data_IF_495364802291
#
_entry.id   IF_495364802291
#
_cell.length_a   1.000
_cell.length_b   1.000
_cell.length_c   1.000
_cell.angle_alpha   90.00
_cell.angle_beta   90.00
_cell.angle_gamma   90.00
#
_symmetry.space_group_name_H-M   'P 1'
#
loop_
_entity.id
_entity.type
_entity.pdbx_description
1 polymer ?
2 non-polymer ?
3 non-polymer ?
4 water ?
#
# COMPACT_ATOMS: atom_id res chain seq x y z
N UNK A 1 -24.72 8.62 -5.85
CA UNK A 1 -25.73 7.58 -6.24
C UNK A 1 -25.22 6.14 -6.16
N UNK A 3 -22.52 3.05 -6.04
CA UNK A 3 -21.43 2.80 -5.11
C UNK A 3 -20.43 1.73 -5.64
N UNK A 4 -19.14 2.01 -5.40
CA UNK A 4 -18.09 0.99 -5.61
C UNK A 4 -18.33 -0.13 -4.60
N UNK A 5 -17.71 -1.26 -4.88
CA UNK A 5 -17.94 -2.43 -4.08
C UNK A 5 -16.70 -2.77 -3.26
N UNK A 6 -16.90 -3.12 -1.99
CA UNK A 6 -15.81 -3.56 -1.15
C UNK A 6 -15.17 -4.77 -1.83
N UNK A 7 -13.83 -4.72 -1.95
CA UNK A 7 -13.11 -5.65 -2.80
C UNK A 7 -11.98 -6.27 -2.03
N UNK A 8 -12.11 -7.59 -1.87
CA UNK A 8 -11.20 -8.38 -1.03
C UNK A 8 -10.40 -9.29 -1.91
N UNK A 9 -9.12 -9.41 -1.57
CA UNK A 9 -8.26 -10.44 -2.17
C UNK A 9 -7.47 -11.14 -1.10
N UNK A 10 -7.17 -12.40 -1.36
CA UNK A 10 -6.40 -13.23 -0.44
C UNK A 10 -5.18 -13.76 -1.20
N UNK A 11 -4.07 -13.98 -0.52
CA UNK A 11 -2.89 -14.57 -1.12
C UNK A 11 -3.04 -16.10 -1.17
N UNK A 12 -3.01 -16.71 -2.37
CA UNK A 12 -2.96 -18.19 -2.42
C UNK A 12 -1.71 -18.79 -1.75
N UNK A 13 -1.88 -20.00 -1.23
CA UNK A 13 -0.97 -20.53 -0.18
C UNK A 13 0.43 -21.31 -0.26
N UNK A 14 0.74 -22.29 -1.11
CA UNK A 14 0.46 -22.42 -2.56
C UNK A 14 1.45 -21.51 -3.30
N UNK A 15 1.24 -20.20 -3.24
CA UNK A 15 2.15 -19.25 -3.89
C UNK A 15 1.80 -18.90 -5.33
N UNK A 16 0.71 -19.46 -5.82
CA UNK A 16 0.12 -19.08 -7.09
C UNK A 16 -0.55 -17.69 -6.99
N UNK A 17 -1.31 -17.34 -8.02
CA UNK A 17 -1.98 -16.04 -8.08
C UNK A 17 -1.20 -14.94 -8.77
N UNK A 18 0.02 -15.23 -9.22
CA UNK A 18 0.81 -14.24 -9.94
C UNK A 18 0.77 -14.50 -11.42
N UNK A 19 0.74 -13.42 -12.17
CA UNK A 19 0.66 -13.44 -13.62
C UNK A 19 1.91 -12.72 -14.18
N UNK A 20 2.64 -13.40 -15.06
CA UNK A 20 3.93 -12.91 -15.56
C UNK A 20 3.77 -11.66 -16.44
N UNK A 23 -8.15 2.51 16.95
CA UNK A 23 -7.46 3.73 17.36
C UNK A 23 -6.63 3.64 18.70
N UNK A 24 -7.29 3.55 19.86
CA UNK A 24 -6.54 3.49 21.16
C UNK A 24 -5.92 2.11 21.43
N UNK A 25 -6.45 1.09 20.76
CA UNK A 25 -5.92 -0.26 20.84
C UNK A 25 -4.88 -0.51 19.75
N UNK A 26 -4.42 0.56 19.07
CA UNK A 26 -3.44 0.43 17.98
C UNK A 26 -2.32 1.44 18.09
N UNK A 27 -1.21 1.15 17.43
CA UNK A 27 -0.14 2.12 17.26
C UNK A 27 0.24 2.16 15.77
N UNK A 28 0.87 3.26 15.37
CA UNK A 28 1.02 3.63 13.95
C UNK A 28 2.45 4.06 13.64
N UNK A 29 2.96 3.60 12.50
CA UNK A 29 4.30 3.96 11.99
C UNK A 29 4.02 4.65 10.65
N UNK A 30 4.42 5.91 10.53
CA UNK A 30 4.15 6.73 9.34
C UNK A 30 5.17 6.48 8.24
N UNK A 31 4.71 6.29 6.99
CA UNK A 31 5.59 6.21 5.82
C UNK A 31 6.11 7.58 5.37
N UNK A 32 5.54 8.66 5.87
CA UNK A 32 5.85 10.02 5.43
C UNK A 32 5.02 10.56 4.30
N UNK A 33 4.08 9.76 3.81
CA UNK A 33 3.30 10.17 2.60
C UNK A 33 2.44 11.39 2.91
N UNK A 34 1.89 11.49 4.12
CA UNK A 34 1.09 12.72 4.50
C UNK A 34 1.93 13.98 4.33
N UNK A 35 3.09 14.01 4.98
CA UNK A 35 3.94 15.23 4.87
C UNK A 35 4.51 15.41 3.44
N UNK A 36 4.71 14.32 2.70
CA UNK A 36 5.21 14.44 1.32
C UNK A 36 4.20 15.04 0.36
N UNK A 37 2.91 14.80 0.65
CA UNK A 37 1.85 15.17 -0.26
C UNK A 37 0.97 16.29 0.30
N UNK A 38 1.40 16.93 1.39
CA UNK A 38 0.61 17.99 1.96
C UNK A 38 -0.76 17.49 2.41
N UNK A 39 -0.86 16.23 2.80
CA UNK A 39 -2.15 15.70 3.24
C UNK A 39 -3.07 15.14 2.18
N UNK A 41 -2.65 12.45 0.50
CA UNK A 41 -2.66 11.02 0.80
C UNK A 41 -1.95 10.79 2.13
N UNK A 42 -2.24 9.66 2.74
CA UNK A 42 -1.49 9.16 3.88
C UNK A 42 -1.24 7.68 3.73
N UNK A 43 -0.19 7.18 4.37
CA UNK A 43 0.00 5.74 4.43
C UNK A 43 0.78 5.45 5.68
N UNK A 44 0.35 4.44 6.37
CA UNK A 44 0.95 4.08 7.67
C UNK A 44 0.72 2.64 7.98
N UNK A 45 1.60 2.07 8.80
CA UNK A 45 1.46 0.70 9.28
C UNK A 45 0.83 0.75 10.67
N UNK A 46 -0.19 -0.07 10.84
CA UNK A 46 -0.96 -0.14 12.06
C UNK A 46 -0.65 -1.47 12.72
N UNK A 47 -0.32 -1.44 13.99
CA UNK A 47 -0.09 -2.69 14.73
C UNK A 47 -0.95 -2.71 15.99
N UNK A 48 -1.45 -3.90 16.29
CA UNK A 48 -2.24 -4.11 17.49
C UNK A 48 -1.37 -3.98 18.71
N UNK A 49 -2.01 -3.56 19.79
CA UNK A 49 -1.42 -3.53 21.13
C UNK A 49 -2.13 -4.64 21.89
N UNK A 50 -1.40 -5.63 22.48
CA UNK A 50 -2.05 -6.61 23.35
C UNK A 50 -2.29 -6.03 24.74
N UNK A 56 -17.05 -3.45 18.68
CA UNK A 56 -17.14 -3.21 17.22
C UNK A 56 -18.30 -2.27 16.91
N UNK A 57 -17.96 -1.10 16.38
CA UNK A 57 -18.91 -0.03 16.14
C UNK A 57 -18.98 0.27 14.64
N UNK A 58 -20.17 0.13 14.05
CA UNK A 58 -20.37 0.51 12.65
C UNK A 58 -20.01 1.96 12.47
N UNK A 59 -19.22 2.26 11.43
CA UNK A 59 -18.77 3.62 11.20
C UNK A 59 -18.42 3.79 9.73
N UNK A 60 -18.12 5.03 9.36
CA UNK A 60 -17.66 5.41 8.04
C UNK A 60 -16.50 6.40 8.18
N UNK A 61 -15.74 6.49 7.11
CA UNK A 61 -14.66 7.47 7.01
C UNK A 61 -14.88 8.37 5.81
N UNK A 62 -14.51 9.64 5.94
CA UNK A 62 -14.66 10.60 4.81
C UNK A 62 -13.45 10.52 3.89
N UNK A 63 -13.30 9.41 3.21
CA UNK A 63 -12.15 9.16 2.39
C UNK A 63 -12.58 9.01 0.96
N UNK A 64 -11.67 9.35 0.04
CA UNK A 64 -11.83 8.95 -1.32
C UNK A 64 -11.25 7.51 -1.14
N UNK A 65 -9.99 7.38 -1.40
CA UNK A 65 -9.35 6.12 -1.59
C UNK A 65 -8.99 5.51 -0.24
N UNK A 66 -9.27 4.23 -0.07
CA UNK A 66 -8.84 3.57 1.12
C UNK A 66 -8.55 2.07 0.89
N UNK A 67 -7.31 1.66 1.20
CA UNK A 67 -6.90 0.26 1.02
C UNK A 67 -6.12 -0.24 2.20
N UNK A 68 -6.42 -1.47 2.65
CA UNK A 68 -5.64 -2.15 3.68
C UNK A 68 -4.96 -3.37 3.07
N UNK A 69 -3.71 -3.56 3.47
CA UNK A 69 -2.93 -4.76 3.10
C UNK A 69 -2.34 -5.35 4.36
N UNK A 70 -2.75 -6.57 4.69
CA UNK A 70 -2.31 -7.21 5.93
C UNK A 70 -0.89 -7.76 5.80
N UNK A 71 -0.02 -7.33 6.73
CA UNK A 71 1.40 -7.70 6.70
C UNK A 71 1.70 -8.90 7.63
N UNK A 72 0.92 -9.01 8.72
CA UNK A 72 1.15 -10.03 9.76
C UNK A 72 -0.14 -10.19 10.53
N UNK A 73 -0.41 -11.42 10.97
CA UNK A 73 -1.56 -11.68 11.80
C UNK A 73 -2.82 -11.77 10.98
N UNK A 74 -3.94 -11.50 11.63
CA UNK A 74 -5.21 -11.55 10.95
C UNK A 74 -6.18 -10.55 11.55
N UNK A 75 -7.16 -10.14 10.75
CA UNK A 75 -8.15 -9.18 11.21
C UNK A 75 -9.46 -9.51 10.48
N UNK A 76 -10.59 -9.40 11.20
CA UNK A 76 -11.92 -9.64 10.61
C UNK A 76 -12.69 -8.32 10.63
N UNK A 77 -13.13 -7.94 9.43
CA UNK A 77 -13.95 -6.77 9.20
C UNK A 77 -15.35 -7.22 8.84
N UNK A 78 -16.30 -6.30 8.93
CA UNK A 78 -17.65 -6.54 8.46
C UNK A 78 -18.08 -5.33 7.66
N UNK A 79 -18.70 -5.60 6.52
CA UNK A 79 -19.11 -4.56 5.60
C UNK A 79 -20.58 -4.60 5.35
N UNK A 80 -21.15 -3.43 5.11
CA UNK A 80 -22.56 -3.39 4.81
C UNK A 80 -22.82 -4.25 3.55
N UNK A 81 -22.01 -4.05 2.51
CA UNK A 81 -22.25 -4.69 1.21
C UNK A 81 -21.92 -6.17 1.11
N UNK A 82 -20.77 -6.59 1.65
CA UNK A 82 -20.31 -8.00 1.49
C UNK A 82 -20.25 -8.85 2.78
N UNK A 83 -20.55 -8.29 3.96
CA UNK A 83 -20.62 -9.08 5.19
C UNK A 83 -19.26 -9.18 5.87
N UNK A 84 -19.08 -10.22 6.69
CA UNK A 84 -17.83 -10.44 7.42
C UNK A 84 -16.78 -11.01 6.51
N UNK A 85 -15.56 -10.54 6.74
CA UNK A 85 -14.38 -10.88 5.93
C UNK A 85 -13.23 -11.11 6.89
N UNK A 87 -9.19 -11.58 7.06
CA UNK A 87 -8.00 -11.38 6.29
C UNK A 87 -6.77 -11.86 7.06
N UNK A 88 -5.88 -12.57 6.38
CA UNK A 88 -4.61 -12.99 6.97
C UNK A 88 -3.50 -12.26 6.20
N UNK A 89 -2.24 -12.56 6.52
CA UNK A 89 -1.12 -11.89 5.80
C UNK A 89 -1.32 -12.07 4.29
N UNK A 90 -1.11 -10.99 3.53
CA UNK A 90 -1.24 -11.02 2.08
C UNK A 90 -2.63 -10.65 1.64
N UNK A 91 -3.59 -10.59 2.57
CA UNK A 91 -4.95 -10.22 2.24
C UNK A 91 -5.11 -8.72 2.13
N UNK A 92 -6.03 -8.27 1.29
CA UNK A 92 -6.25 -6.85 1.09
C UNK A 92 -7.72 -6.55 1.07
N UNK A 93 -8.07 -5.35 1.53
CA UNK A 93 -9.44 -4.91 1.49
C UNK A 93 -9.47 -3.47 0.99
N UNK A 94 -10.13 -3.29 -0.15
CA UNK A 94 -10.40 -1.97 -0.70
C UNK A 94 -11.78 -1.55 -0.15
N UNK A 95 -11.81 -0.39 0.54
CA UNK A 95 -13.01 0.11 1.17
C UNK A 95 -13.49 1.32 0.38
N UNK A 96 -14.64 1.18 -0.27
CA UNK A 96 -15.17 2.30 -1.03
C UNK A 96 -15.39 3.54 -0.18
N UNK A 97 -15.39 4.70 -0.82
CA UNK A 97 -15.63 5.94 -0.09
C UNK A 97 -16.85 5.89 0.83
N UNK A 98 -16.61 6.08 2.11
CA UNK A 98 -17.68 6.14 3.08
C UNK A 98 -18.45 4.86 3.38
N UNK A 99 -17.90 3.71 2.96
CA UNK A 99 -18.60 2.45 3.16
C UNK A 99 -18.84 2.22 4.66
N UNK A 100 -20.05 1.75 5.02
CA UNK A 100 -20.34 1.42 6.40
C UNK A 100 -19.67 0.12 6.75
N UNK A 101 -18.87 0.13 7.81
CA UNK A 101 -18.08 -1.06 8.16
C UNK A 101 -17.71 -1.05 9.63
N UNK A 102 -17.17 -2.16 10.09
CA UNK A 102 -16.68 -2.22 11.46
C UNK A 102 -15.60 -3.31 11.51
N UNK A 103 -14.78 -3.25 12.56
CA UNK A 103 -13.76 -4.29 12.80
C UNK A 103 -14.26 -5.18 13.92
N UNK A 104 -14.35 -6.48 13.64
CA UNK A 104 -14.91 -7.42 14.60
C UNK A 104 -13.91 -7.94 15.62
N UNK A 105 -12.69 -8.21 15.18
CA UNK A 105 -11.66 -8.79 16.04
C UNK A 105 -10.39 -8.86 15.27
N UNK A 106 -9.27 -9.02 15.99
CA UNK A 106 -7.96 -9.18 15.34
C UNK A 106 -7.00 -9.94 16.23
N UNK A 107 -5.92 -10.41 15.60
CA UNK A 107 -4.88 -11.09 16.30
C UNK A 107 -3.96 -10.10 17.08
N UNK A 108 -3.29 -10.64 18.11
CA UNK A 108 -2.39 -9.84 18.92
C UNK A 108 -1.21 -9.33 18.14
N UNK A 109 -0.85 -10.06 17.08
CA UNK A 109 0.27 -9.69 16.23
C UNK A 109 -0.15 -8.99 14.93
N UNK A 110 -1.39 -8.54 14.83
CA UNK A 110 -1.78 -7.87 13.59
C UNK A 110 -0.86 -6.69 13.23
N UNK A 111 -0.46 -6.66 11.97
CA UNK A 111 0.21 -5.49 11.36
C UNK A 111 -0.41 -5.28 9.98
N UNK A 112 -0.89 -4.08 9.69
CA UNK A 112 -1.61 -3.82 8.46
C UNK A 112 -1.18 -2.47 7.92
N UNK A 113 -0.95 -2.39 6.63
CA UNK A 113 -0.68 -1.13 5.97
C UNK A 113 -2.00 -0.55 5.47
N UNK A 114 -2.19 0.72 5.76
CA UNK A 114 -3.35 1.48 5.31
C UNK A 114 -2.83 2.59 4.40
N UNK A 115 -3.47 2.72 3.22
CA UNK A 115 -3.22 3.79 2.26
C UNK A 115 -4.56 4.50 2.08
N UNK A 116 -4.59 5.82 2.22
CA UNK A 116 -5.86 6.54 2.28
C UNK A 116 -5.69 7.94 1.73
N UNK A 117 -6.73 8.45 1.09
CA UNK A 117 -6.80 9.86 0.66
C UNK A 117 -8.14 10.40 1.17
N UNK A 118 -8.16 11.56 1.85
CA UNK A 118 -7.01 12.34 2.25
C UNK A 118 -6.38 11.72 3.53
N UNK A 119 -5.23 12.24 3.95
CA UNK A 119 -4.62 11.80 5.22
C UNK A 119 -5.53 12.12 6.38
N UNK A 120 -6.13 13.31 6.37
CA UNK A 120 -6.92 13.81 7.51
C UNK A 120 -8.40 13.59 7.35
N UNK A 121 -8.81 12.34 7.16
CA UNK A 121 -10.25 12.00 7.10
C UNK A 121 -10.96 12.05 8.46
N UNK A 122 -12.26 12.33 8.42
CA UNK A 122 -13.10 12.25 9.62
C UNK A 122 -13.73 10.82 9.71
N UNK A 123 -14.16 10.46 10.92
CA UNK A 123 -14.83 9.17 11.16
C UNK A 123 -16.14 9.44 11.87
N UNK A 124 -17.21 8.84 11.37
CA UNK A 124 -18.52 9.02 11.97
C UNK A 124 -19.10 7.68 12.37
N UNK A 125 -19.71 7.63 13.55
CA UNK A 125 -20.39 6.40 13.99
C UNK A 125 -21.72 6.34 13.23
N UNK A 126 -22.12 5.15 12.76
CA UNK A 126 -23.38 5.03 12.01
C UNK A 126 -24.54 5.11 12.98
N UNK A 127 -25.51 5.98 12.64
CA UNK A 127 -26.80 6.11 13.35
C UNK A 127 -27.67 4.89 13.01
N UNK A 128 -27.70 3.93 13.93
CA UNK A 128 -28.32 2.65 13.68
C UNK A 128 -29.83 2.77 13.72
N UNK A 129 -30.34 3.61 14.61
CA UNK A 129 -31.78 3.80 14.75
C UNK A 129 -32.38 4.56 13.53
N UNK B 3 8.08 20.59 -6.93
CA UNK B 3 8.12 19.14 -7.10
C UNK B 3 7.96 18.60 -5.69
N UNK B 4 7.12 17.58 -5.58
CA UNK B 4 7.11 16.83 -4.34
C UNK B 4 8.43 16.08 -4.26
N UNK B 5 8.76 15.66 -3.05
CA UNK B 5 10.02 14.97 -2.79
C UNK B 5 9.85 13.48 -2.64
N UNK B 6 10.74 12.74 -3.26
CA UNK B 6 10.80 11.32 -3.02
C UNK B 6 10.98 11.09 -1.52
N UNK B 7 10.15 10.22 -0.93
CA UNK B 7 10.06 10.10 0.51
C UNK B 7 10.17 8.63 0.87
N UNK B 8 11.22 8.33 1.62
CA UNK B 8 11.59 7.01 2.01
C UNK B 8 11.43 6.81 3.52
N UNK B 9 10.95 5.64 3.89
CA UNK B 9 10.94 5.23 5.30
C UNK B 9 11.41 3.80 5.41
N UNK B 10 12.09 3.54 6.51
CA UNK B 10 12.64 2.20 6.79
C UNK B 10 12.03 1.74 8.11
N UNK B 11 11.80 0.44 8.24
CA UNK B 11 11.24 -0.09 9.48
C UNK B 11 12.34 -0.25 10.50
N UNK B 12 12.28 0.49 11.63
CA UNK B 12 13.36 0.29 12.62
C UNK B 12 13.44 -1.16 13.05
N UNK B 13 14.65 -1.67 13.07
CA UNK B 13 14.86 -3.10 13.27
C UNK B 13 14.51 -3.55 14.70
N UNK B 14 14.43 -2.59 15.63
CA UNK B 14 14.15 -2.86 17.04
C UNK B 14 12.66 -2.84 17.44
N UNK B 15 11.78 -2.60 16.47
CA UNK B 15 10.33 -2.59 16.72
C UNK B 15 9.80 -1.22 17.09
N UNK B 16 10.69 -0.23 17.13
CA UNK B 16 10.34 1.15 17.40
C UNK B 16 9.74 1.83 16.17
N UNK B 17 9.45 3.13 16.30
CA UNK B 17 8.86 3.93 15.21
C UNK B 17 7.35 4.02 15.21
N UNK B 18 6.71 3.35 16.18
CA UNK B 18 5.24 3.32 16.28
C UNK B 18 4.77 4.28 17.35
N UNK B 19 3.69 5.02 17.06
CA UNK B 19 3.10 5.96 18.02
C UNK B 19 1.60 5.74 18.19
N UNK B 20 1.00 6.07 19.32
CA UNK B 20 -0.46 5.89 19.42
C UNK B 20 -1.11 7.09 20.07
N UNK B 24 8.71 -9.96 -18.36
CA UNK B 24 9.89 -10.80 -18.43
C UNK B 24 10.60 -10.90 -17.10
N UNK B 25 10.66 -9.78 -16.39
CA UNK B 25 11.48 -9.70 -15.21
C UNK B 25 10.66 -9.87 -13.90
N UNK B 26 9.36 -9.62 -13.98
CA UNK B 26 8.49 -9.59 -12.79
C UNK B 26 7.14 -10.22 -13.08
N UNK B 27 6.47 -10.67 -12.02
CA UNK B 27 5.10 -11.19 -12.10
C UNK B 27 4.27 -10.47 -11.04
N UNK B 28 2.96 -10.42 -11.26
CA UNK B 28 2.06 -9.51 -10.54
C UNK B 28 0.84 -10.24 -10.04
N UNK B 29 0.49 -9.96 -8.80
CA UNK B 29 -0.73 -10.45 -8.18
C UNK B 29 -1.61 -9.22 -7.89
N UNK B 30 -2.80 -9.24 -8.49
CA UNK B 30 -3.71 -8.08 -8.42
C UNK B 30 -4.57 -8.13 -7.15
N UNK B 31 -4.73 -6.95 -6.51
CA UNK B 31 -5.65 -6.82 -5.37
C UNK B 31 -7.10 -6.65 -5.80
N UNK B 32 -7.29 -6.34 -7.08
CA UNK B 32 -8.62 -6.03 -7.57
C UNK B 32 -8.98 -4.56 -7.56
N UNK B 33 -8.07 -3.70 -7.11
CA UNK B 33 -8.36 -2.28 -6.99
C UNK B 33 -8.65 -1.64 -8.34
N UNK B 34 -7.92 -2.02 -9.37
CA UNK B 34 -8.14 -1.47 -10.74
C UNK B 34 -9.58 -1.74 -11.17
N UNK B 35 -10.01 -3.01 -11.15
CA UNK B 35 -11.39 -3.36 -11.51
C UNK B 35 -12.40 -2.61 -10.61
N UNK B 36 -12.13 -2.52 -9.30
CA UNK B 36 -13.09 -1.94 -8.37
C UNK B 36 -13.29 -0.47 -8.56
N UNK B 37 -12.24 0.19 -9.02
CA UNK B 37 -12.23 1.63 -9.21
C UNK B 37 -12.25 2.07 -10.67
N UNK B 38 -12.54 1.16 -11.62
CA UNK B 38 -12.55 1.57 -13.02
C UNK B 38 -11.23 2.13 -13.54
N UNK B 39 -10.15 1.73 -12.90
CA UNK B 39 -8.82 2.15 -13.29
C UNK B 39 -8.38 3.47 -12.66
N UNK B 41 -7.42 3.78 -9.62
CA UNK B 41 -6.29 3.36 -8.86
C UNK B 41 -5.98 1.91 -9.23
N UNK B 42 -4.75 1.49 -8.97
CA UNK B 42 -4.33 0.10 -9.04
C UNK B 42 -3.50 -0.24 -7.83
N UNK B 43 -3.53 -1.54 -7.46
CA UNK B 43 -2.66 -2.01 -6.41
C UNK B 43 -2.38 -3.47 -6.65
N UNK B 44 -1.11 -3.82 -6.59
CA UNK B 44 -0.70 -5.17 -6.93
C UNK B 44 0.63 -5.49 -6.27
N UNK B 45 0.84 -6.77 -6.03
CA UNK B 45 2.12 -7.23 -5.49
C UNK B 45 3.01 -7.73 -6.64
N UNK B 46 4.21 -7.24 -6.65
CA UNK B 46 5.17 -7.53 -7.69
C UNK B 46 6.22 -8.46 -7.12
N UNK B 47 6.50 -9.55 -7.82
CA UNK B 47 7.52 -10.47 -7.36
C UNK B 47 8.58 -10.64 -8.45
N UNK B 48 9.83 -10.66 -8.03
CA UNK B 48 10.94 -10.97 -8.95
C UNK B 48 10.82 -12.39 -9.51
N UNK B 49 11.16 -12.56 -10.79
CA UNK B 49 11.39 -13.86 -11.43
C UNK B 49 12.91 -14.06 -11.32
N UNK B 50 13.39 -15.11 -10.58
CA UNK B 50 14.85 -15.34 -10.37
C UNK B 50 15.57 -15.68 -11.66
N UNK B 53 24.09 -7.90 -11.80
CA UNK B 53 22.93 -8.43 -12.54
C UNK B 53 22.37 -7.67 -13.78
N UNK B 54 21.54 -6.63 -13.64
CA UNK B 54 20.83 -6.12 -14.85
C UNK B 54 19.78 -5.01 -14.61
N UNK B 55 19.32 -4.27 -15.65
CA UNK B 55 20.09 -3.24 -16.40
C UNK B 55 19.42 -1.87 -16.11
N UNK B 56 20.03 -1.07 -15.25
CA UNK B 56 19.30 0.12 -14.76
C UNK B 56 19.03 1.15 -15.88
N UNK B 57 17.78 1.66 -15.93
CA UNK B 57 17.39 2.56 -16.99
C UNK B 57 16.56 3.67 -16.39
N UNK B 58 17.04 4.89 -16.51
CA UNK B 58 16.27 6.07 -16.06
C UNK B 58 14.95 6.20 -16.83
N UNK B 59 13.86 6.43 -16.07
CA UNK B 59 12.54 6.49 -16.68
C UNK B 59 11.60 7.25 -15.78
N UNK B 60 10.41 7.47 -16.31
CA UNK B 60 9.35 8.15 -15.58
C UNK B 60 8.00 7.42 -15.84
N UNK B 61 7.01 7.66 -14.97
CA UNK B 61 5.66 7.11 -15.12
C UNK B 61 4.65 8.26 -15.08
N UNK B 62 3.59 8.14 -15.89
CA UNK B 62 2.54 9.17 -15.90
C UNK B 62 1.54 8.87 -14.79
N UNK B 63 1.94 9.11 -13.56
CA UNK B 63 1.16 8.76 -12.39
C UNK B 63 0.93 10.00 -11.57
N UNK B 64 -0.22 10.05 -10.88
CA UNK B 64 -0.42 10.98 -9.85
C UNK B 64 0.34 10.20 -8.77
N UNK B 65 -0.37 9.42 -8.02
CA UNK B 65 0.10 8.87 -6.78
C UNK B 65 0.84 7.60 -7.03
N UNK B 66 1.96 7.37 -6.34
CA UNK B 66 2.70 6.13 -6.50
C UNK B 66 3.50 5.80 -5.24
N UNK B 67 3.20 4.65 -4.63
CA UNK B 67 3.87 4.22 -3.43
C UNK B 67 4.28 2.76 -3.51
N UNK B 68 5.48 2.44 -3.02
CA UNK B 68 5.94 1.05 -2.91
C UNK B 68 6.19 0.76 -1.44
N UNK B 69 5.85 -0.46 -1.08
CA UNK B 69 6.12 -1.00 0.26
C UNK B 69 6.70 -2.41 0.08
N UNK B 70 7.91 -2.59 0.58
CA UNK B 70 8.65 -3.85 0.38
C UNK B 70 8.16 -4.88 1.41
N UNK B 71 7.76 -6.02 0.86
CA UNK B 71 7.22 -7.11 1.65
C UNK B 71 8.25 -8.20 1.99
N UNK B 72 9.17 -8.43 1.07
CA UNK B 72 10.20 -9.46 1.21
C UNK B 72 11.38 -9.08 0.34
N UNK B 73 12.59 -9.42 0.77
CA UNK B 73 13.78 -9.15 -0.05
C UNK B 73 14.21 -7.71 0.05
N UNK B 74 14.92 -7.29 -0.98
CA UNK B 74 15.48 -5.95 -1.01
C UNK B 74 15.52 -5.45 -2.45
N UNK B 75 15.49 -4.12 -2.55
CA UNK B 75 15.55 -3.49 -3.84
C UNK B 75 16.25 -2.14 -3.68
N UNK B 76 17.14 -1.81 -4.61
CA UNK B 76 17.81 -0.52 -4.61
C UNK B 76 17.25 0.29 -5.77
N UNK B 77 16.70 1.46 -5.44
CA UNK B 77 16.23 2.44 -6.40
C UNK B 77 17.19 3.66 -6.45
N UNK B 78 17.08 4.45 -7.50
CA UNK B 78 17.78 5.72 -7.59
C UNK B 78 16.84 6.77 -8.11
N UNK B 79 16.91 7.98 -7.52
CA UNK B 79 16.01 9.08 -7.86
C UNK B 79 16.79 10.31 -8.24
N UNK B 80 16.25 11.13 -9.13
CA UNK B 80 16.88 12.40 -9.56
C UNK B 80 17.07 13.41 -8.43
N UNK B 81 16.20 13.35 -7.41
CA UNK B 81 16.27 14.25 -6.28
C UNK B 81 17.10 13.75 -5.12
N UNK B 82 16.86 12.53 -4.64
CA UNK B 82 17.48 12.03 -3.44
C UNK B 82 18.60 11.02 -3.65
N UNK B 83 18.83 10.57 -4.88
CA UNK B 83 19.90 9.59 -5.13
C UNK B 83 19.47 8.15 -4.85
N UNK B 84 20.48 7.32 -4.57
CA UNK B 84 20.32 5.88 -4.40
C UNK B 84 19.78 5.57 -3.03
N UNK B 85 18.83 4.65 -2.96
CA UNK B 85 18.34 4.19 -1.68
C UNK B 85 18.06 2.69 -1.77
N UNK B 87 16.13 -0.40 -0.08
CA UNK B 87 14.97 -0.75 0.72
C UNK B 87 14.99 -2.25 1.03
N UNK B 88 14.71 -2.57 2.29
CA UNK B 88 14.50 -3.94 2.72
C UNK B 88 13.04 -4.07 3.16
N UNK B 89 12.65 -5.26 3.63
CA UNK B 89 11.27 -5.51 4.03
C UNK B 89 10.87 -4.43 5.03
N UNK B 90 9.68 -3.88 4.87
CA UNK B 90 9.21 -2.80 5.70
C UNK B 90 9.51 -1.40 5.20
N UNK B 91 10.39 -1.33 4.21
CA UNK B 91 10.76 -0.07 3.60
C UNK B 91 9.68 0.40 2.65
N UNK B 92 9.57 1.73 2.54
CA UNK B 92 8.60 2.32 1.63
C UNK B 92 9.20 3.45 0.85
N UNK B 93 8.75 3.60 -0.40
CA UNK B 93 9.19 4.69 -1.28
C UNK B 93 7.96 5.33 -1.91
N UNK B 94 7.75 6.61 -1.55
CA UNK B 94 6.75 7.43 -2.23
C UNK B 94 7.47 8.13 -3.40
N UNK B 95 6.95 7.92 -4.62
CA UNK B 95 7.55 8.48 -5.84
C UNK B 95 6.68 9.58 -6.40
N UNK B 96 7.17 10.83 -6.36
CA UNK B 96 6.40 11.93 -6.88
C UNK B 96 5.97 11.73 -8.34
N UNK B 97 4.87 12.40 -8.74
CA UNK B 97 4.40 12.29 -10.09
C UNK B 97 5.51 12.53 -11.13
N UNK B 98 5.78 11.50 -11.95
CA UNK B 98 6.75 11.62 -13.01
C UNK B 98 8.20 11.76 -12.62
N UNK B 99 8.53 11.47 -11.35
CA UNK B 99 9.93 11.58 -10.90
C UNK B 99 10.85 10.70 -11.80
N UNK B 100 12.00 11.23 -12.17
CA UNK B 100 12.99 10.42 -12.94
C UNK B 100 13.66 9.47 -11.95
N UNK B 101 13.61 8.17 -12.24
CA UNK B 101 14.16 7.17 -11.33
C UNK B 101 14.61 5.94 -12.10
N UNK B 102 15.28 5.04 -11.40
CA UNK B 102 15.62 3.75 -11.99
C UNK B 102 15.72 2.74 -10.88
N UNK B 103 15.69 1.47 -11.26
CA UNK B 103 15.96 0.39 -10.33
C UNK B 103 17.39 -0.08 -10.58
N UNK B 104 18.20 -0.09 -9.52
CA UNK B 104 19.60 -0.45 -9.64
C UNK B 104 19.89 -1.95 -9.51
N UNK B 105 19.10 -2.61 -8.69
CA UNK B 105 19.28 -4.04 -8.42
C UNK B 105 18.22 -4.49 -7.43
N UNK B 106 17.96 -5.81 -7.40
CA UNK B 106 16.99 -6.36 -6.44
C UNK B 106 17.36 -7.80 -6.12
N UNK B 107 16.85 -8.26 -4.96
CA UNK B 107 17.01 -9.61 -4.52
C UNK B 107 16.14 -10.53 -5.34
N UNK B 108 16.55 -11.77 -5.39
CA UNK B 108 15.77 -12.73 -6.13
C UNK B 108 14.42 -13.11 -5.55
N UNK B 109 14.26 -12.81 -4.27
CA UNK B 109 13.00 -13.01 -3.59
C UNK B 109 12.24 -11.73 -3.38
N UNK B 110 12.57 -10.69 -4.13
CA UNK B 110 11.84 -9.46 -3.89
C UNK B 110 10.31 -9.62 -4.07
N UNK B 111 9.55 -9.08 -3.11
CA UNK B 111 8.10 -8.92 -3.21
C UNK B 111 7.80 -7.51 -2.72
N UNK B 112 7.10 -6.74 -3.54
CA UNK B 112 6.80 -5.35 -3.19
C UNK B 112 5.37 -5.01 -3.63
N UNK B 113 4.65 -4.34 -2.74
CA UNK B 113 3.34 -3.84 -3.05
C UNK B 113 3.45 -2.44 -3.71
N UNK B 114 2.77 -2.24 -4.85
CA UNK B 114 2.69 -0.98 -5.51
C UNK B 114 1.26 -0.47 -5.46
N UNK B 115 1.04 0.78 -5.05
CA UNK B 115 -0.26 1.42 -5.07
C UNK B 115 -0.09 2.62 -5.99
N UNK B 116 -0.97 2.77 -6.97
CA UNK B 116 -0.75 3.77 -8.00
C UNK B 116 -2.10 4.41 -8.39
N UNK B 117 -2.01 5.60 -8.95
CA UNK B 117 -3.14 6.21 -9.68
C UNK B 117 -2.52 6.89 -10.90
N UNK B 118 -3.06 6.69 -12.10
CA UNK B 118 -4.13 5.72 -12.48
C UNK B 118 -3.51 4.33 -12.55
N UNK B 119 -4.36 3.30 -12.69
CA UNK B 119 -3.86 1.96 -12.93
C UNK B 119 -3.09 1.86 -14.25
N UNK B 120 -3.63 2.53 -15.26
CA UNK B 120 -3.07 2.44 -16.58
C UNK B 120 -2.07 3.50 -16.94
N UNK B 121 -1.07 3.75 -16.10
CA UNK B 121 -0.02 4.74 -16.43
C UNK B 121 0.93 4.32 -17.58
N UNK B 122 1.48 5.32 -18.28
CA UNK B 122 2.49 5.14 -19.30
C UNK B 122 3.88 5.28 -18.66
N UNK B 123 4.89 4.74 -19.37
CA UNK B 123 6.26 4.75 -18.89
C UNK B 123 7.14 5.21 -20.03
N UNK B 124 8.03 6.16 -19.75
CA UNK B 124 8.91 6.72 -20.77
C UNK B 124 10.33 6.61 -20.31
N UNK B 125 11.20 6.14 -21.19
CA UNK B 125 12.64 6.13 -20.92
C UNK B 125 13.16 7.57 -21.05
N UNK B 126 13.98 8.00 -20.10
CA UNK B 126 14.54 9.34 -20.08
C UNK B 126 15.58 9.38 -21.16
N UNK B 127 15.44 10.34 -22.06
CA UNK B 127 16.45 10.50 -23.10
C UNK B 127 17.49 11.51 -22.58
N UNK B 128 18.71 11.00 -22.35
CA UNK B 128 19.76 11.67 -21.59
C UNK B 128 20.72 12.46 -22.48
#
# INVERSE_FOLDING_TARGET
GXKLQTTIQHEPKDGSGFDRGLREFFEYRDTGVNEATGGXFGAHVIRAIPGKEAKPTWHTHTVGFQLFYVLRGWVEFEYEDIGAVXLEAGGSAFQPPGVRHRELRHSDDLEVLEIVSPAGFATSVVDLEEARKP
GXKLQTTIQHEPKDGSGFDRGLREFFEYRDTGVNEATGGXFGAHVIRAIPGKEAKPTWHTHTVGFQLFYVLRGWVEFEYEDIGAVXLEAGGSAFQPPGVRHRELRHSDDLEVLEIVSPAGFATSVVDLEEARKP
#
